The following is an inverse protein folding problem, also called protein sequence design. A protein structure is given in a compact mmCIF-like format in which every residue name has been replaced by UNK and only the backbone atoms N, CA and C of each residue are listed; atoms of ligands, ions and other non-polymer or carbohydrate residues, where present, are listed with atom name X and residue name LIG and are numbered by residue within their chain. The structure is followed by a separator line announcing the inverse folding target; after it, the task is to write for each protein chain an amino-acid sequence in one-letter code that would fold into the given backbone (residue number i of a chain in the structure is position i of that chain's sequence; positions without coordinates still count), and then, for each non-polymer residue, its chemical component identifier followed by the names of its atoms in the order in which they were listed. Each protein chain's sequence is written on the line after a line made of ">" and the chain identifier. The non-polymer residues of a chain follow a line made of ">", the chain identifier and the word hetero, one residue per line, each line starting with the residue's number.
data_IF_608600562732
#
_entry.id   IF_608600562732
#
_cell.length_a   1.000
_cell.length_b   1.000
_cell.length_c   1.000
_cell.angle_alpha   90.00
_cell.angle_beta   90.00
_cell.angle_gamma   90.00
#
_symmetry.space_group_name_H-M   'P 1'
#
loop_
_entity.id
_entity.type
_entity.pdbx_description
1 polymer ?
#
# COMPACT_ATOMS: atom_id res chain seq x y z
N UNK A 1 0.97 -0.36 10.05
CA UNK A 1 2.09 0.77 10.61
C UNK A 1 1.63 2.20 10.48
N UNK A 2 2.14 3.29 11.87
CA UNK A 2 1.57 4.72 11.62
C UNK A 2 2.77 5.18 10.93
N UNK A 3 2.42 5.94 9.93
CA UNK A 3 2.90 7.25 9.33
C UNK A 3 3.75 8.03 9.85
N UNK A 4 4.89 8.81 9.37
CA UNK A 4 5.06 9.92 9.80
C UNK A 4 4.76 10.79 10.09
N UNK A 5 3.73 11.93 10.48
CA UNK A 5 2.51 12.64 10.32
C UNK A 5 3.55 14.08 10.11
N UNK A 6 4.81 14.34 10.18
CA UNK A 6 5.12 15.13 9.33
C UNK A 6 5.59 15.37 7.91
N UNK A 7 5.66 14.51 7.64
CA UNK A 7 5.70 13.93 6.05
C UNK A 7 4.10 14.38 5.09
N UNK A 8 4.27 14.32 4.11
CA UNK A 8 3.57 14.47 3.13
C UNK A 8 3.28 13.18 2.55
N UNK A 9 2.00 13.15 1.85
CA UNK A 9 2.12 11.95 1.26
C UNK A 9 2.78 11.45 0.14
N UNK A 10 3.51 12.36 -0.83
CA UNK A 10 4.00 12.35 -2.02
C UNK A 10 5.70 11.79 -1.02
N UNK A 11 6.00 12.63 0.10
CA UNK A 11 7.25 12.37 1.03
C UNK A 11 7.29 10.38 1.73
N UNK A 12 6.23 10.13 2.22
CA UNK A 12 5.81 9.32 2.86
C UNK A 12 5.98 7.64 1.27
N UNK A 13 5.57 7.90 0.33
CA UNK A 13 5.44 7.34 -0.33
C UNK A 13 7.24 7.31 -1.44
N UNK A 14 7.71 8.32 -1.47
CA UNK A 14 9.14 8.18 -2.21
C UNK A 14 9.87 8.01 -1.23
N UNK A 15 10.02 7.86 -0.29
CA UNK A 15 10.99 7.85 1.08
C UNK A 15 11.77 6.25 0.77
N UNK A 16 11.58 5.11 0.31
CA UNK A 16 12.40 4.06 -0.24
C UNK A 16 13.10 4.61 -0.89
N UNK A 17 13.09 5.62 -2.16
CA UNK A 17 13.81 5.69 -2.87
C UNK A 17 14.61 6.57 -2.58
N UNK A 18 14.61 7.48 -1.88
CA UNK A 18 15.31 8.49 -1.26
C UNK A 18 16.29 7.82 -0.36
N UNK A 19 15.84 6.91 0.49
CA UNK A 19 16.98 5.97 1.29
C UNK A 19 17.65 5.67 0.36
N UNK A 20 17.33 4.74 -0.60
CA UNK A 20 18.22 3.90 -1.30
C UNK A 20 18.96 4.87 -2.75
N UNK A 21 18.83 6.35 -2.45
CA UNK A 21 19.19 7.28 -3.43
C UNK A 21 19.04 6.93 -4.87
N UNK A 22 17.99 6.32 -4.95
CA UNK A 22 17.73 6.42 -6.42
C UNK A 22 16.91 7.47 -7.19
N UNK A 23 17.14 7.81 -8.39
CA UNK A 23 16.81 9.18 -8.97
C UNK A 23 16.89 10.84 -8.37
N UNK A 24 16.91 11.63 -9.24
CA UNK A 24 16.79 12.99 -8.39
C UNK A 24 15.27 13.28 -7.91
N UNK A 25 14.99 14.32 -8.01
CA UNK A 25 13.32 14.90 -7.05
C UNK A 25 12.55 14.81 -8.09
N UNK A 26 12.56 15.47 -10.08
CA UNK A 26 11.97 15.13 -10.46
C UNK A 26 11.26 13.70 -10.64
N UNK A 27 12.79 12.75 -11.29
CA UNK A 27 11.96 11.26 -11.62
C UNK A 27 11.25 11.07 -9.87
N UNK A 28 12.04 10.92 -8.87
CA UNK A 28 10.75 10.20 -7.77
C UNK A 28 9.76 10.72 -7.78
N UNK A 29 9.06 11.70 -8.30
CA UNK A 29 7.98 12.31 -8.30
C UNK A 29 7.49 11.80 -9.13
N UNK A 30 7.62 11.91 -10.31
CA UNK A 30 6.95 10.60 -11.81
C UNK A 30 6.58 9.38 -11.09
N UNK A 31 7.56 9.00 -10.17
CA UNK A 31 7.48 7.60 -9.66
C UNK A 31 6.39 7.34 -9.14
N UNK A 32 6.34 8.38 -8.16
CA UNK A 32 4.77 8.54 -7.03
C UNK A 32 3.39 8.97 -7.15
N UNK A 33 3.43 9.70 -8.49
CA UNK A 33 2.74 9.61 -9.33
C UNK A 33 1.88 8.33 -10.25
N UNK A 34 2.93 7.54 -10.60
CA UNK A 34 2.69 6.42 -11.06
C UNK A 34 2.20 5.25 -10.43
N UNK A 35 2.65 5.12 -9.14
CA UNK A 35 2.20 4.37 -8.28
C UNK A 35 1.11 4.73 -7.63
N UNK A 36 0.91 5.82 -7.50
CA UNK A 36 -0.53 6.71 -6.73
C UNK A 36 -1.87 6.05 -7.78
N UNK A 37 -1.43 6.16 -9.27
CA UNK A 37 -2.59 5.94 -9.88
C UNK A 37 -2.52 4.24 -9.96
N UNK A 38 -1.65 3.68 -9.46
CA UNK A 38 -2.01 1.77 -9.56
C UNK A 38 -2.79 1.82 -8.56
N UNK A 39 -2.37 2.19 -7.46
CA UNK A 39 -3.74 2.17 -6.25
C UNK A 39 -4.61 3.03 -6.30
N UNK A 40 -5.01 3.40 -7.56
CA UNK A 40 -6.18 4.36 -7.31
C UNK A 40 -6.02 5.17 -5.94
N UNK A 41 -5.45 6.34 -5.75
CA UNK A 41 -4.90 7.22 -4.92
C UNK A 41 -5.04 9.01 -5.90
N UNK A 42 -5.69 9.80 -5.24
CA UNK A 42 -5.76 10.77 -6.52
C UNK A 42 -4.40 11.82 -6.45
N UNK A 43 -3.98 11.96 -7.14
CA UNK A 43 -2.69 12.95 -7.41
C UNK A 43 -2.56 14.10 -6.12
N UNK A 44 -3.49 14.97 -6.56
CA UNK A 44 -3.95 16.15 -6.05
C UNK A 44 -3.41 16.00 -4.29
N UNK A 45 -3.81 14.50 -3.30
CA UNK A 45 -3.40 13.84 -2.27
C UNK A 45 -1.88 14.36 -1.88
N UNK A 46 -1.06 14.31 -2.73
CA UNK A 46 0.67 14.55 -2.83
C UNK A 46 0.70 14.62 -1.85
N UNK A 47 0.05 16.55 -1.85
CA UNK A 47 0.54 17.84 -0.85
C UNK A 47 -0.14 17.56 0.76
N UNK A 48 -1.17 16.35 0.60
CA UNK A 48 -1.58 16.20 2.21
C UNK A 48 -1.07 15.37 3.06
N UNK A 49 -1.19 15.60 4.46
CA UNK A 49 -0.55 14.95 5.78
C UNK A 49 -1.49 13.52 5.78
N UNK A 50 -1.28 12.38 6.58
CA UNK A 50 -1.67 11.61 6.73
C UNK A 50 -2.99 11.47 7.60
N UNK A 51 -2.89 12.63 8.47
CA UNK A 51 -4.25 13.07 9.00
C UNK A 51 -5.45 13.95 8.44
N UNK A 52 -5.12 14.10 7.36
CA UNK A 52 -5.87 15.00 6.43
C UNK A 52 -6.76 14.06 5.84
N UNK A 53 -5.89 12.92 5.55
CA UNK A 53 -7.24 11.60 4.12
C UNK A 53 -7.64 10.57 5.25
N UNK A 54 -8.40 9.38 4.21
CA UNK A 54 -9.14 8.69 4.99
C UNK A 54 -8.01 7.98 5.78
N UNK A 55 -9.07 6.73 6.25
CA UNK A 55 -8.03 5.37 6.81
C UNK A 55 -7.80 4.50 5.69
N UNK A 56 -8.61 4.63 4.29
CA UNK A 56 -8.61 3.78 3.23
C UNK A 56 -7.33 4.27 2.45
N UNK A 57 -7.53 5.65 2.54
CA UNK A 57 -6.56 6.33 1.23
C UNK A 57 -5.01 6.36 1.93
N UNK A 58 -4.92 6.35 3.45
CA UNK A 58 -3.67 5.92 3.98
C UNK A 58 -3.46 4.61 3.54
N UNK A 59 -3.74 3.57 3.86
CA UNK A 59 -3.92 2.04 3.14
C UNK A 59 -3.40 2.86 2.03
N UNK A 60 -4.27 2.89 1.28
CA UNK A 60 -3.66 3.40 -0.34
C UNK A 60 -2.01 3.60 -0.78
N UNK A 61 -1.57 4.38 0.21
CA UNK A 61 -0.58 5.23 0.44
C UNK A 61 0.42 4.59 0.60
N UNK A 62 0.06 3.73 1.97
CA UNK A 62 1.17 2.16 2.37
C UNK A 62 1.18 1.11 1.37
N UNK A 63 0.52 0.74 1.01
CA UNK A 63 0.54 -0.09 -0.74
C UNK A 63 1.53 0.70 -1.61
N UNK A 64 0.93 1.85 -2.08
CA UNK A 64 2.37 2.59 -3.10
C UNK A 64 3.69 2.68 -2.50
N UNK A 65 3.86 3.04 -1.35
CA UNK A 65 4.95 2.60 -0.73
C UNK A 65 5.74 1.78 -1.22
N UNK A 66 4.90 0.48 -0.22
CA UNK A 66 5.58 -0.46 -1.07
C UNK A 66 5.99 -1.22 -2.32
N UNK A 67 5.01 -0.37 -3.49
CA UNK A 67 5.02 -0.79 -4.87
C UNK A 67 6.28 0.05 -5.08
N UNK A 68 6.73 1.07 -4.91
CA UNK A 68 7.58 2.35 -5.51
C UNK A 68 9.17 1.65 -5.79
N UNK A 69 9.08 0.65 -5.35
CA UNK A 69 10.92 0.02 -5.43
C UNK A 69 10.49 -1.28 -6.60
N UNK A 70 9.07 -1.31 -7.25
CA UNK A 70 9.13 -2.48 -7.70
C UNK A 70 9.89 -3.82 -7.20
N UNK A 71 9.20 -3.98 -6.22
CA UNK A 71 9.30 -5.43 -5.50
C UNK A 71 9.06 -6.75 -6.12
N UNK A 72 9.66 -7.93 -6.12
CA UNK A 72 9.01 -8.73 -6.64
C UNK A 72 7.65 -9.92 -5.82
N UNK A 73 8.01 -9.37 -4.60
CA UNK A 73 7.13 -9.60 -3.21
C UNK A 73 7.07 -8.27 -2.83
N UNK A 74 5.72 -8.36 -2.06
CA UNK A 74 5.08 -7.64 -0.90
C UNK A 74 4.56 -8.29 0.73
N UNK A 75 4.89 -7.68 1.25
CA UNK A 75 4.24 -8.17 3.00
C UNK A 75 2.99 -7.21 3.39
N UNK A 76 2.18 -7.37 3.64
CA UNK A 76 1.09 -6.89 4.07
C UNK A 76 0.60 -7.56 5.36
N UNK A 77 1.11 -6.32 6.63
CA UNK A 77 0.33 -6.54 7.95
C UNK A 77 -0.56 -5.99 8.20
N UNK A 78 -1.55 -6.87 8.65
CA UNK A 78 -3.04 -6.30 8.95
C UNK A 78 -3.47 -5.28 8.01
N UNK A 79 -3.69 -5.75 6.69
CA UNK A 79 -3.99 -4.18 5.24
C UNK A 79 -4.98 -3.84 5.84
N UNK A 80 -6.08 -4.79 6.47
CA UNK A 80 -7.14 -4.64 6.75
C UNK A 80 -7.72 -3.58 8.18
N UNK A 81 -7.11 -3.62 8.76
CA UNK A 81 -7.00 -2.84 10.22
C UNK A 81 -7.55 -1.72 10.64
N UNK A 82 -8.69 -1.35 11.38
CA UNK A 82 -9.32 -0.58 11.77
C UNK A 82 -10.79 -0.04 10.78
N UNK A 83 -9.88 -0.68 9.16
CA UNK A 83 -11.07 -0.27 8.42
C UNK A 83 -12.73 -0.76 8.41
N UNK A 84 -13.24 0.38 8.18
CA UNK A 84 -14.60 -0.06 7.95
C UNK A 84 -14.95 -1.08 6.96
N UNK A 85 -16.12 -1.87 7.16
CA UNK A 85 -16.62 -3.05 5.57
C UNK A 85 -15.99 -2.79 4.35
N UNK A 86 -17.24 -1.41 3.86
CA UNK A 86 -16.74 -1.34 2.73
C UNK A 86 -15.77 -0.78 2.17
N UNK A 87 -14.71 0.11 3.21
CA UNK A 87 -13.31 0.00 3.00
C UNK A 87 -12.39 -1.16 2.68
N UNK A 88 -12.53 -1.85 3.51
CA UNK A 88 -12.33 -3.29 3.46
C UNK A 88 -12.32 -3.87 2.17
N UNK A 89 -13.21 -3.90 1.50
CA UNK A 89 -13.61 -4.73 -0.05
C UNK A 89 -12.90 -3.74 -0.57
N UNK A 90 -12.81 -2.75 -0.80
CA UNK A 90 -12.25 -2.05 -1.72
C UNK A 90 -10.81 -2.13 -1.85
N UNK A 91 -10.12 -2.19 -1.01
CA UNK A 91 -8.45 -2.65 -0.36
C UNK A 91 -8.47 -4.15 -1.04
N UNK A 92 -9.01 -5.12 -0.62
CA UNK A 92 -9.33 -6.51 -0.96
C UNK A 92 -9.11 -6.34 -2.62
N UNK A 93 -10.07 -5.93 -3.02
CA UNK A 93 -10.38 -5.86 -4.67
C UNK A 93 -8.44 -5.06 -4.92
N UNK A 94 -8.57 -4.37 -4.46
CA UNK A 94 -7.22 -3.56 -4.55
C UNK A 94 -6.01 -4.46 -4.84
N UNK A 95 -5.83 -5.27 -3.68
CA UNK A 95 -4.13 -6.10 -3.71
C UNK A 95 -4.94 -7.38 -5.00
N UNK A 96 -5.86 -7.59 -5.29
CA UNK A 96 -5.87 -8.71 -6.14
C UNK A 96 -5.90 -8.24 -7.52
N UNK A 97 -6.40 -6.83 -7.46
CA UNK A 97 -6.28 -6.38 -9.09
C UNK A 97 -4.12 -5.93 -8.95
N UNK A 98 -3.52 -5.78 -8.03
CA UNK A 98 -2.05 -5.55 -8.19
C UNK A 98 -1.39 -7.32 -8.09
N UNK A 99 -2.46 -8.07 -7.80
CA UNK A 99 -1.13 -9.33 -7.58
C UNK A 99 -1.73 -9.84 -8.89
N UNK A 100 -2.90 -9.60 -9.60
CA UNK A 100 -2.75 -10.48 -11.13
C UNK A 100 -2.72 -9.58 -12.31
N UNK A 101 -2.57 -7.94 -12.35
CA UNK A 101 -1.41 -7.51 -13.05
C UNK A 101 -0.19 -7.27 -12.99
N UNK A 102 0.48 -7.19 -11.93
CA UNK A 102 1.84 -7.32 -11.86
C UNK A 102 3.00 -8.66 -11.68
N UNK A 103 1.56 -9.57 -11.13
CA UNK A 103 2.22 -10.67 -11.31
C UNK A 103 3.21 -11.05 -9.77
N UNK A 104 2.59 -9.89 -8.80
CA UNK A 104 3.25 -9.79 -7.65
C UNK A 104 3.31 -10.82 -6.52
N UNK A 105 4.16 -11.44 -6.23
CA UNK A 105 4.18 -12.08 -4.78
C UNK A 105 2.97 -11.13 -3.94
N UNK A 106 2.27 -11.55 -2.92
CA UNK A 106 1.91 -10.88 -1.80
C UNK A 106 2.13 -11.94 -0.42
N UNK A 107 2.29 -11.33 0.94
CA UNK A 107 2.00 -12.19 1.82
C UNK A 107 1.39 -11.60 2.58
N UNK A 108 0.33 -11.90 2.99
CA UNK A 108 -0.81 -11.12 4.09
C UNK A 108 -0.68 -11.74 5.66
N UNK A 109 -0.62 -11.05 6.53
CA UNK A 109 -0.51 -11.27 7.90
C UNK A 109 -1.97 -10.84 8.11
N UNK A 110 -2.62 -12.08 8.85
CA UNK A 110 -4.04 -11.01 9.23
C UNK A 110 -4.81 -11.97 10.46
N UNK A 111 -5.44 -11.66 11.00
CA UNK A 111 -6.22 -12.32 11.89
C UNK A 111 -7.91 -12.84 11.53
N UNK A 112 -7.75 -11.91 10.56
CA UNK A 112 -9.48 -11.93 9.53
C UNK A 112 -9.23 -13.93 8.78
N UNK A 113 -9.90 -14.40 9.75
CA UNK A 113 -9.73 -15.99 8.97
C UNK A 113 -10.36 -15.92 7.11
N UNK A 114 -11.97 -15.55 7.22
CA UNK A 114 -12.28 -15.47 6.16
C UNK A 114 -11.98 -14.87 5.24
N UNK A 115 -11.46 -13.38 5.41
CA UNK A 115 -10.84 -13.00 4.51
C UNK A 115 -9.59 -13.57 3.45
N UNK A 116 -8.81 -13.96 4.81
CA UNK A 116 -7.70 -14.91 4.05
C UNK A 116 -7.69 -16.00 3.12
N UNK A 117 -9.40 -16.96 3.47
CA UNK A 117 -9.68 -17.37 2.78
C UNK A 117 -9.71 -17.08 1.58
N UNK A 118 -10.61 -16.06 1.52
CA UNK A 118 -11.10 -15.27 -0.06
C UNK A 118 -10.54 -15.11 -0.79
N UNK A 119 -8.86 -14.38 -0.21
CA UNK A 119 -8.08 -13.59 -0.80
C UNK A 119 -7.21 -14.56 -1.72
N UNK A 120 -6.85 -15.72 -0.57
CA UNK A 120 -5.15 -15.79 -0.49
C UNK A 120 -5.72 -17.54 -1.23
N UNK A 121 -4.26 -17.57 -2.11
CA UNK A 121 -3.89 -19.23 -2.67
C UNK A 121 -4.09 -20.06 -2.14
N UNK A 122 -2.83 -19.72 -1.06
CA UNK A 122 -2.32 -20.58 0.63
C UNK A 122 -2.20 -19.80 1.46
N UNK A 123 -2.69 -20.60 2.42
CA UNK A 123 -2.36 -20.27 3.92
C UNK A 123 -1.86 -21.01 4.88
N UNK A 124 -1.02 -20.18 5.48
CA UNK A 124 -0.59 -20.98 6.81
C UNK A 124 -0.33 -20.51 8.27
N UNK A 125 -1.22 -21.54 8.85
CA UNK A 125 -2.04 -21.04 10.21
C UNK A 125 0.01 -20.81 10.82
N UNK A 126 -0.02 -19.79 12.03
CA UNK A 126 1.16 -19.91 12.98
C UNK A 126 0.69 -19.83 14.25
N UNK A 127 0.34 -21.00 15.07
CA UNK A 127 -0.02 -21.57 16.17
C UNK A 127 1.52 -21.18 17.20
N UNK A 128 1.10 -20.39 18.41
CA UNK A 128 2.00 -20.54 19.25
C UNK A 128 1.97 -21.67 20.46
#
# INVERSE_FOLDING_TARGET
>A
SAFNPRMTIEEIISEPLVIARVGNREERRSKVIEVMKQVHLEEQLMDRYPYDVSGGQRQRAAIARALITEPEFIIADEPLSSLDVPTQAEIVHLLRELHEKRQLTMILISHDIPMVEHVCDRIVSMDE
#
